data_IF_482423719521
#
_entry.id   IF_482423719521
#
_cell.length_a   1.000
_cell.length_b   1.000
_cell.length_c   1.000
_cell.angle_alpha   90.00
_cell.angle_beta   90.00
_cell.angle_gamma   90.00
#
_symmetry.space_group_name_H-M   'P 1'
#
loop_
_entity.id
_entity.type
_entity.pdbx_description
1 polymer ?
#
# COMPACT_ATOMS: atom_id res chain seq x y z
N UNK A 1 21.38 25.03 34.15
CA UNK A 1 20.22 23.21 33.89
C UNK A 1 21.90 22.36 33.70
N UNK A 2 22.17 21.40 34.70
CA UNK A 2 23.71 20.83 34.78
C UNK A 2 23.77 19.94 33.53
N UNK A 3 25.26 19.71 33.18
CA UNK A 3 25.47 18.79 31.73
C UNK A 3 24.76 17.53 32.14
N UNK A 4 24.62 16.88 33.03
CA UNK A 4 23.99 16.24 34.07
C UNK A 4 22.39 15.84 33.33
N UNK A 5 22.08 16.95 33.88
CA UNK A 5 20.68 17.42 33.39
C UNK A 5 20.61 17.66 31.69
N UNK A 6 21.38 17.80 31.27
CA UNK A 6 20.44 18.16 29.61
C UNK A 6 20.89 16.66 29.15
N UNK A 7 22.05 15.72 29.11
CA UNK A 7 21.56 14.60 29.11
C UNK A 7 20.90 13.44 29.07
N UNK A 8 20.37 13.88 30.07
CA UNK A 8 18.87 13.24 31.10
C UNK A 8 17.76 13.15 30.40
N UNK A 9 17.53 14.78 29.98
CA UNK A 9 16.52 15.34 29.25
C UNK A 9 16.72 15.07 27.80
N UNK A 10 17.64 14.88 27.14
CA UNK A 10 18.13 13.99 25.67
C UNK A 10 17.36 12.92 25.68
N UNK A 11 17.71 11.74 26.83
CA UNK A 11 17.22 10.12 26.61
C UNK A 11 16.00 10.45 27.03
N UNK A 12 15.45 11.08 27.47
CA UNK A 12 14.08 10.77 28.00
C UNK A 12 13.37 11.27 26.57
N UNK A 13 13.63 12.33 25.99
CA UNK A 13 13.18 13.02 24.65
C UNK A 13 13.59 11.71 23.69
N UNK A 14 14.32 11.09 23.54
CA UNK A 14 14.39 10.22 22.81
C UNK A 14 13.95 9.02 23.03
N UNK A 15 13.97 8.28 24.05
CA UNK A 15 12.87 7.18 24.50
C UNK A 15 11.24 7.42 24.30
N UNK A 16 10.75 9.29 24.34
CA UNK A 16 9.43 9.14 24.14
C UNK A 16 9.10 8.93 22.60
N UNK A 17 10.33 9.64 21.49
CA UNK A 17 10.06 10.06 20.12
C UNK A 17 10.28 8.23 19.42
N UNK A 18 10.69 7.27 20.32
CA UNK A 18 11.15 5.69 20.24
C UNK A 18 9.67 5.12 20.04
N UNK A 19 8.89 5.54 21.76
CA UNK A 19 8.00 5.12 21.66
C UNK A 19 6.74 5.93 21.20
N UNK A 20 6.87 6.64 20.45
CA UNK A 20 6.13 7.63 19.29
C UNK A 20 5.61 6.28 18.03
N UNK A 21 6.89 6.51 17.57
CA UNK A 21 7.38 5.63 16.16
C UNK A 21 6.98 4.26 16.31
N UNK A 22 6.95 3.54 17.49
CA UNK A 22 6.34 2.37 17.67
C UNK A 22 5.21 2.43 17.59
N UNK A 23 4.64 3.04 18.07
CA UNK A 23 3.05 3.03 18.49
C UNK A 23 2.42 3.48 16.99
N UNK A 24 3.41 4.32 16.12
CA UNK A 24 2.50 4.84 14.92
C UNK A 24 2.78 3.56 13.80
N UNK A 25 3.99 2.66 14.22
CA UNK A 25 3.49 1.93 13.60
C UNK A 25 2.99 0.50 13.72
N UNK A 26 3.00 0.62 14.56
CA UNK A 26 1.60 -1.10 15.06
C UNK A 26 0.07 -0.48 15.06
N UNK A 27 -0.05 0.84 14.82
CA UNK A 27 -1.22 1.51 14.31
C UNK A 27 -1.41 2.11 13.03
N UNK A 28 -0.57 2.30 12.42
CA UNK A 28 -0.83 2.72 10.88
C UNK A 28 -0.20 2.55 9.58
N UNK A 29 0.95 0.72 10.29
CA UNK A 29 1.99 0.90 9.60
C UNK A 29 3.19 1.62 8.82
N UNK A 30 3.18 3.25 9.53
CA UNK A 30 3.43 3.94 8.98
C UNK A 30 4.83 4.32 8.18
N UNK A 31 5.86 3.32 9.19
CA UNK A 31 7.46 3.25 8.74
C UNK A 31 7.12 2.24 7.33
N UNK A 32 6.43 1.14 7.72
CA UNK A 32 6.10 0.14 6.12
C UNK A 32 5.18 1.03 5.08
N UNK A 33 4.79 1.46 5.18
CA UNK A 33 3.96 2.05 3.77
C UNK A 33 5.27 3.50 3.26
N UNK A 34 5.94 4.01 4.32
CA UNK A 34 6.74 4.91 3.62
C UNK A 34 7.99 4.53 2.91
N UNK A 35 8.00 3.21 3.86
CA UNK A 35 9.71 2.22 3.19
C UNK A 35 9.19 2.02 1.89
N UNK A 36 7.82 1.52 1.45
CA UNK A 36 7.63 0.79 0.40
C UNK A 36 7.81 1.73 -0.54
N UNK A 37 7.01 2.61 0.09
CA UNK A 37 6.44 4.00 -1.31
C UNK A 37 7.62 4.82 -1.61
N UNK A 38 8.49 5.51 -0.51
CA UNK A 38 9.89 6.23 -1.08
C UNK A 38 11.17 5.51 -1.40
N UNK A 39 11.00 4.04 -1.19
CA UNK A 39 11.95 3.51 -1.26
C UNK A 39 12.37 2.23 -2.97
N UNK A 40 10.77 1.62 -2.85
CA UNK A 40 11.01 0.45 -3.87
C UNK A 40 9.40 1.73 -4.47
N UNK A 41 8.86 2.69 -4.48
CA UNK A 41 7.69 3.08 -5.33
C UNK A 41 6.43 2.12 -5.36
N UNK A 42 6.37 1.08 -4.02
CA UNK A 42 5.14 0.47 -4.17
C UNK A 42 3.99 0.95 -3.41
N UNK A 43 3.35 0.66 -3.98
CA UNK A 43 2.01 0.86 -2.92
C UNK A 43 1.70 -0.53 -1.83
N UNK A 44 1.90 -0.17 -0.90
CA UNK A 44 1.59 -1.49 -0.01
C UNK A 44 0.45 -1.51 0.84
N UNK A 45 -0.46 -2.39 0.85
CA UNK A 45 -2.02 -2.67 1.75
C UNK A 45 -1.39 -3.48 2.86
N UNK A 46 -2.29 -3.11 3.94
CA UNK A 46 -1.51 -3.86 5.29
C UNK A 46 -3.16 -4.51 5.89
N UNK A 47 -3.87 -5.16 5.53
CA UNK A 47 -5.08 -5.99 5.97
C UNK A 47 -4.78 -7.79 6.34
N UNK A 48 -4.83 -7.96 7.10
CA UNK A 48 -5.07 -9.15 7.32
C UNK A 48 -5.87 -10.22 6.52
N UNK A 49 -6.28 -11.50 6.56
CA UNK A 49 -7.02 -12.39 5.61
C UNK A 49 -8.52 -11.95 5.82
N UNK A 50 -8.63 -11.94 6.96
CA UNK A 50 -9.89 -11.78 7.43
C UNK A 50 -10.73 -10.23 7.05
N UNK A 51 -9.83 -9.00 6.50
CA UNK A 51 -10.33 -8.15 6.69
C UNK A 51 -10.10 -8.04 4.73
N UNK A 52 -10.15 -9.03 4.12
CA UNK A 52 -9.95 -8.91 2.49
C UNK A 52 -11.25 -9.48 2.19
N UNK A 53 -11.64 -8.73 1.17
CA UNK A 53 -12.98 -9.55 0.54
C UNK A 53 -13.09 -10.92 -0.03
N UNK A 54 -13.91 -11.32 -0.41
CA UNK A 54 -14.55 -12.77 -1.00
C UNK A 54 -13.70 -12.78 -2.46
N UNK A 55 -13.06 -13.47 -2.66
CA UNK A 55 -12.02 -13.97 -4.09
C UNK A 55 -13.62 -14.01 -5.23
N UNK A 56 -14.78 -14.03 -4.95
CA UNK A 56 -15.85 -14.15 -6.03
C UNK A 56 -16.17 -12.41 -5.97
N UNK A 57 -16.25 -11.67 -5.11
CA UNK A 57 -16.20 -10.48 -5.11
C UNK A 57 -15.53 -10.04 -6.01
N UNK A 58 -14.29 -9.96 -5.90
CA UNK A 58 -12.93 -9.26 -6.27
C UNK A 58 -13.23 -10.13 -8.17
N UNK A 59 -13.69 -10.87 -7.96
CA UNK A 59 -13.69 -11.02 -9.66
C UNK A 59 -14.83 -10.67 -10.55
N UNK A 60 -16.15 -10.52 -9.60
CA UNK A 60 -17.24 -10.08 -10.02
C UNK A 60 -17.23 -8.36 -10.43
N UNK A 61 -16.59 -7.81 -9.21
CA UNK A 61 -16.11 -6.32 -9.38
C UNK A 61 -15.17 -5.79 -10.62
N UNK A 62 -14.09 -6.69 -10.72
CA UNK A 62 -13.34 -6.73 -11.95
C UNK A 62 -14.30 -6.84 -13.41
N UNK A 63 -15.09 -7.86 -13.39
CA UNK A 63 -15.96 -7.83 -14.58
C UNK A 63 -16.93 -6.76 -14.74
N UNK A 64 -17.81 -6.15 -13.60
CA UNK A 64 -18.17 -5.01 -14.20
C UNK A 64 -17.47 -3.80 -14.66
N UNK A 65 -16.13 -3.97 -13.87
CA UNK A 65 -15.68 -2.81 -14.32
C UNK A 65 -14.39 -3.14 -15.32
N UNK A 66 -14.32 -3.50 -15.72
CA UNK A 66 -13.68 -4.04 -16.99
C UNK A 66 -12.77 -3.14 -17.87
N UNK A 67 -13.81 -2.47 -18.10
CA UNK A 67 -13.59 -0.67 -18.78
C UNK A 67 -12.12 0.30 -18.05
N UNK A 68 -12.40 0.50 -16.77
CA UNK A 68 -11.61 0.46 -15.93
C UNK A 68 -9.76 0.03 -15.91
N UNK A 69 -10.19 -1.36 -15.93
CA UNK A 69 -9.36 -2.45 -16.12
C UNK A 69 -8.73 -2.06 -17.67
N UNK A 70 -9.25 -1.69 -18.50
CA UNK A 70 -8.56 -1.30 -19.55
C UNK A 70 -8.33 0.30 -19.87
N UNK A 71 -8.36 0.94 -19.38
CA UNK A 71 -7.83 2.18 -19.26
C UNK A 71 -6.69 2.54 -18.13
N UNK A 72 -6.46 1.85 -17.45
CA UNK A 72 -5.42 1.34 -16.50
C UNK A 72 -4.26 0.83 -17.75
N UNK A 73 -4.18 -0.24 -17.93
CA UNK A 73 -3.41 -0.86 -18.99
C UNK A 73 -3.14 -0.38 -19.77
N UNK A 74 -3.95 0.75 -20.51
CA UNK A 74 -3.57 1.38 -21.68
C UNK A 74 -2.21 3.12 -21.52
N UNK A 75 -2.28 2.95 -19.92
CA UNK A 75 -1.12 4.27 -19.60
C UNK A 75 0.01 3.23 -20.00
N UNK A 76 -0.01 2.62 -19.86
CA UNK A 76 1.69 1.58 -20.73
C UNK A 76 1.38 -0.26 -20.40
N UNK A 77 0.88 -0.68 -21.81
CA UNK A 77 -0.08 -1.33 -22.37
C UNK A 77 1.09 -2.67 -22.34
N UNK A 78 2.26 -2.33 -22.80
CA UNK A 78 3.04 -3.69 -22.73
C UNK A 78 3.96 -4.33 -22.02
N UNK A 79 3.95 -2.55 -20.14
CA UNK A 79 4.13 -3.49 -19.38
C UNK A 79 3.58 -3.21 -17.59
N UNK A 80 2.42 -2.43 -18.05
CA UNK A 80 1.48 -2.47 -17.01
C UNK A 80 0.45 -4.23 -16.95
N UNK A 81 0.45 -4.99 -15.86
CA UNK A 81 -0.13 -5.79 -15.59
C UNK A 81 -0.79 -5.94 -14.09
N UNK A 82 -2.16 -6.36 -14.59
CA UNK A 82 -2.96 -6.41 -13.24
C UNK A 82 -3.52 -8.09 -12.90
N UNK A 83 -3.06 -8.74 -11.95
CA UNK A 83 -3.59 -9.67 -11.34
C UNK A 83 -4.15 -9.82 -10.10
N UNK A 84 -5.44 -11.06 -9.98
CA UNK A 84 -5.62 -10.87 -8.59
C UNK A 84 -4.55 -11.60 -7.51
N UNK A 85 -4.01 -11.41 -6.14
CA UNK A 85 -3.33 -11.69 -4.73
C UNK A 85 -4.75 -12.93 -4.52
N UNK A 86 -4.39 -14.21 -4.54
CA UNK A 86 -5.02 -15.14 -3.72
C UNK A 86 -4.36 -15.96 -2.76
N UNK A 87 -3.41 -15.47 -1.89
CA UNK A 87 -2.12 -16.20 -1.13
C UNK A 87 -3.26 -16.09 0.47
N UNK A 88 -4.18 -15.73 0.17
CA UNK A 88 -5.24 -15.44 1.59
C UNK A 88 -6.48 -16.34 0.72
N UNK A 89 -6.54 -17.99 1.08
CA UNK A 89 -7.47 -18.58 0.78
C UNK A 89 -9.10 -18.33 0.76
N UNK A 90 -9.60 -18.25 -0.47
CA UNK A 90 -10.71 -17.84 -0.73
C UNK A 90 -10.82 -16.29 -0.56
N UNK A 91 -10.05 -15.55 -0.02
CA UNK A 91 -9.72 -14.11 -0.38
C UNK A 91 -9.31 -13.70 -1.50
N UNK A 92 -8.88 -12.13 -1.64
CA UNK A 92 -8.56 -11.51 -2.52
C UNK A 92 -8.35 -10.02 -2.83
N UNK A 93 -7.13 -9.94 -3.18
CA UNK A 93 -7.08 -8.37 -3.90
C UNK A 93 -6.54 -8.41 -5.01
N UNK A 94 -6.52 -6.99 -5.35
CA UNK A 94 -5.49 -6.60 -6.84
C UNK A 94 -4.19 -6.56 -6.63
N UNK A 95 -3.12 -6.93 -7.16
CA UNK A 95 -1.72 -6.29 -8.00
C UNK A 95 -2.05 -5.74 -9.53
N UNK A 96 -1.24 -4.76 -8.94
CA UNK A 96 -1.07 -3.68 -10.55
C UNK A 96 0.54 -3.51 -10.16
N UNK A 97 1.09 -4.00 -11.49
CA UNK A 97 2.87 -3.82 -11.74
C UNK A 97 2.83 -2.79 -12.87
N UNK A 98 3.44 -2.16 -12.36
CA UNK A 98 4.46 -0.66 -13.17
C UNK A 98 5.35 -0.51 -13.56
N UNK A 99 6.19 -0.06 -14.10
CA UNK A 99 7.39 0.05 -14.71
C UNK A 99 8.18 1.46 -14.19
N UNK A 100 7.06 2.61 -13.42
CA UNK A 100 8.02 3.63 -13.16
C UNK A 100 6.93 4.58 -12.56
N UNK A 101 7.26 5.38 -11.56
CA UNK A 101 6.68 6.12 -10.60
C UNK A 101 5.20 7.29 -11.42
N UNK A 102 5.98 7.26 -13.04
CA UNK A 102 4.32 8.07 -13.65
C UNK A 102 3.40 7.06 -13.72
N UNK A 103 3.84 5.87 -14.09
CA UNK A 103 2.83 5.07 -14.39
C UNK A 103 1.81 5.21 -13.28
N UNK A 104 2.47 4.67 -11.59
CA UNK A 104 2.11 4.54 -10.95
C UNK A 104 1.37 6.02 -9.97
N UNK A 105 1.65 7.01 -10.25
CA UNK A 105 0.07 8.15 -9.99
C UNK A 105 -0.85 8.52 -11.26
N UNK A 106 -0.83 7.81 -12.43
CA UNK A 106 -1.75 7.89 -13.19
C UNK A 106 -2.90 6.55 -12.68
N UNK A 107 -2.18 5.49 -12.39
CA UNK A 107 -3.30 4.80 -11.92
C UNK A 107 -3.96 4.98 -10.55
N UNK A 108 -3.02 5.70 -9.42
CA UNK A 108 -3.72 6.90 -8.67
C UNK A 108 -4.57 7.41 -8.43
N UNK A 109 -4.54 8.36 -9.24
CA UNK A 109 -5.64 9.10 -10.12
C UNK A 109 -6.51 8.49 -10.13
N UNK A 110 -6.50 7.38 -11.29
CA UNK A 110 -8.15 6.77 -11.57
C UNK A 110 -8.53 6.12 -10.25
N UNK A 111 -7.93 5.50 -9.75
CA UNK A 111 -8.12 4.11 -8.85
C UNK A 111 -8.41 4.71 -7.32
N UNK A 112 -7.71 6.21 -6.80
CA UNK A 112 -7.63 6.43 -5.28
C UNK A 112 -7.25 5.10 -4.68
N UNK A 113 -8.10 5.16 -3.35
CA UNK A 113 -7.42 4.36 -2.25
C UNK A 113 -7.65 2.71 -2.53
N UNK A 114 -9.11 2.13 -3.30
CA UNK A 114 -9.68 1.15 -3.66
C UNK A 114 -9.76 1.25 -5.13
N UNK A 115 -10.07 -0.02 -5.64
CA UNK A 115 -10.65 -0.39 -6.84
C UNK A 115 -11.71 -0.98 -6.56
N UNK A 116 -13.07 0.19 -6.22
CA UNK A 116 -14.58 -0.07 -6.44
C UNK A 116 -14.93 -0.79 -5.15
N UNK A 117 -14.07 -0.78 -4.22
CA UNK A 117 -14.14 -1.32 -2.81
C UNK A 117 -13.18 -1.95 -2.61
N UNK A 118 -12.34 -2.76 -3.63
CA UNK A 118 -11.37 -4.04 -3.49
C UNK A 118 -10.14 -3.24 -3.29
N UNK A 119 -9.41 -3.87 -2.45
CA UNK A 119 -8.10 -3.57 -2.08
C UNK A 119 -6.74 -3.76 -3.32
N UNK A 120 -5.88 -2.46 -3.00
CA UNK A 120 -5.07 -2.79 -4.64
C UNK A 120 -3.77 -2.37 -4.25
N UNK A 121 -2.82 -3.46 -4.56
CA UNK A 121 -1.04 -3.07 -4.08
C UNK A 121 -0.33 -2.96 -5.49
N UNK A 122 0.25 -1.99 -5.69
CA UNK A 122 1.28 -1.41 -6.27
C UNK A 122 2.67 -2.19 -6.31
N UNK A 123 3.11 -2.74 -7.41
CA UNK A 123 4.74 -3.15 -7.35
C UNK A 123 5.37 -2.91 -8.11
N UNK A 124 6.53 -2.24 -8.38
CA UNK A 124 7.14 -0.94 -8.98
C UNK A 124 7.98 -2.78 -9.66
N UNK A 125 8.56 -2.71 -11.20
CA UNK A 125 9.23 -4.04 -11.60
C UNK A 125 9.43 -3.60 -12.99
#
# INVERSE_FOLDING_TARGET
MTKSQKRWLFVVVAVFILAALILAETTKHFLGRWIASTIYDNRAIFLSCDELPDLSDVKSVMEQHNQVIQEIKNIDPENIEITIDNSCPGKGSLIIYYPSHNDRTQIEELLGDSFFGIPWKGINR
#
